data_IF_531851839150
#
_entry.id   IF_531851839150
#
_cell.length_a   1.000
_cell.length_b   1.000
_cell.length_c   1.000
_cell.angle_alpha   90.00
_cell.angle_beta   90.00
_cell.angle_gamma   90.00
#
_symmetry.space_group_name_H-M   'P 1'
#
loop_
_entity.id
_entity.type
_entity.pdbx_description
1 polymer ?
#
# COMPACT_ATOMS: atom_id res chain seq x y z
N UNK A 1 -10.98 31.49 16.99
CA UNK A 1 -10.29 31.14 15.89
C UNK A 1 -10.64 30.59 14.95
N UNK A 2 -10.55 31.29 13.29
CA UNK A 2 -11.56 30.71 12.34
C UNK A 2 -11.09 29.02 11.87
N UNK A 3 -11.41 27.99 12.26
CA UNK A 3 -11.13 26.62 11.85
C UNK A 3 -11.05 26.28 10.63
N UNK A 4 -10.59 25.66 9.66
CA UNK A 4 -10.52 25.38 7.98
C UNK A 4 -11.89 24.61 8.23
N UNK A 5 -13.05 24.68 7.98
CA UNK A 5 -13.95 24.55 7.76
C UNK A 5 -13.80 23.86 6.46
N UNK A 6 -14.54 22.41 6.38
CA UNK A 6 -14.02 21.53 5.07
C UNK A 6 -14.98 22.52 4.07
N UNK A 7 -16.31 23.03 4.38
CA UNK A 7 -16.77 23.80 3.14
C UNK A 7 -15.89 24.66 2.38
N UNK A 8 -15.13 25.45 3.25
CA UNK A 8 -14.39 26.02 2.96
C UNK A 8 -13.29 25.89 1.64
N UNK A 9 -12.69 24.44 2.16
CA UNK A 9 -11.71 23.45 0.97
C UNK A 9 -12.67 22.80 0.01
N UNK A 10 -13.97 22.60 -0.11
CA UNK A 10 -14.30 22.41 -0.90
C UNK A 10 -14.66 23.54 -2.30
N UNK A 11 -14.97 24.15 -1.43
CA UNK A 11 -15.30 26.18 -2.49
C UNK A 11 -14.10 26.19 -3.46
N UNK A 12 -12.66 26.63 -2.46
CA UNK A 12 -11.63 26.68 -2.48
C UNK A 12 -11.32 25.78 -3.91
N UNK A 13 -11.39 24.13 -3.79
CA UNK A 13 -10.72 23.18 -4.57
C UNK A 13 -11.80 23.09 -5.97
N UNK A 14 -13.01 23.31 -6.47
CA UNK A 14 -13.91 24.13 -7.59
C UNK A 14 -13.26 25.22 -8.00
N UNK A 15 -12.98 25.65 -7.34
CA UNK A 15 -12.20 27.33 -7.93
C UNK A 15 -10.85 26.97 -8.42
N UNK A 16 -10.09 26.58 -8.14
CA UNK A 16 -8.94 25.70 -8.65
C UNK A 16 -8.91 24.94 -9.67
N UNK A 17 -9.94 23.73 -9.65
CA UNK A 17 -10.66 23.12 -10.81
C UNK A 17 -10.75 23.99 -12.23
N UNK A 18 -11.61 25.05 -12.00
CA UNK A 18 -12.52 25.64 -13.00
C UNK A 18 -11.36 26.65 -13.64
N UNK A 19 -10.02 27.49 -12.85
CA UNK A 19 -8.64 28.10 -13.07
C UNK A 19 -7.90 27.28 -13.86
N UNK A 20 -7.60 25.94 -13.84
CA UNK A 20 -6.20 25.30 -14.00
C UNK A 20 -7.21 24.35 -15.51
N UNK A 21 -8.31 24.21 -15.31
CA UNK A 21 -8.95 23.26 -15.97
C UNK A 21 -8.68 21.54 -15.59
N UNK A 22 -9.90 20.71 -15.82
CA UNK A 22 -9.56 19.56 -15.28
C UNK A 22 -8.90 18.41 -15.88
N UNK A 23 -8.20 19.32 -17.40
CA UNK A 23 -7.11 18.20 -18.00
C UNK A 23 -5.85 18.73 -17.44
N UNK A 24 -5.25 19.45 -16.98
CA UNK A 24 -3.88 19.67 -16.32
C UNK A 24 -3.83 18.70 -14.83
N UNK A 25 -5.16 18.83 -14.31
CA UNK A 25 -5.65 18.50 -12.90
C UNK A 25 -5.34 16.83 -12.83
N UNK A 26 -6.21 16.49 -14.54
CA UNK A 26 -5.82 14.93 -15.00
C UNK A 26 -4.39 14.33 -14.72
N UNK A 27 -4.03 15.19 -15.05
CA UNK A 27 -2.57 14.52 -15.89
C UNK A 27 -1.45 14.64 -14.60
N UNK A 28 -1.83 15.83 -14.29
CA UNK A 28 -0.78 16.00 -12.90
C UNK A 28 -1.02 15.03 -11.53
N UNK A 29 -2.54 15.11 -11.67
CA UNK A 29 -3.33 13.98 -10.44
C UNK A 29 -3.55 12.36 -10.72
N UNK A 30 -2.72 11.95 -12.33
CA UNK A 30 -2.42 10.48 -11.90
C UNK A 30 -1.18 10.31 -11.74
N UNK A 31 -0.10 11.21 -12.36
CA UNK A 31 1.49 11.03 -11.92
C UNK A 31 1.50 10.76 -10.15
N UNK A 32 1.13 11.87 -9.90
CA UNK A 32 1.37 11.89 -8.29
C UNK A 32 0.38 11.08 -7.50
N UNK A 33 -1.29 10.93 -8.02
CA UNK A 33 -1.89 9.89 -7.26
C UNK A 33 -1.35 8.71 -7.81
N UNK A 34 -0.86 8.47 -8.31
CA UNK A 34 -0.22 6.88 -8.85
C UNK A 34 0.91 6.49 -7.71
N UNK A 35 2.21 7.68 -7.20
CA UNK A 35 2.78 7.63 -6.42
C UNK A 35 2.68 7.40 -5.17
N UNK A 36 1.38 8.34 -5.04
CA UNK A 36 0.74 8.48 -3.52
C UNK A 36 0.07 6.84 -3.36
N UNK A 37 -0.72 6.36 -4.32
CA UNK A 37 -1.22 5.11 -3.81
C UNK A 37 -0.20 3.97 -3.93
N UNK A 38 0.85 3.61 -4.50
CA UNK A 38 1.84 2.74 -4.13
C UNK A 38 2.80 3.13 -3.14
N UNK A 39 2.81 4.23 -2.37
CA UNK A 39 3.24 4.35 -0.94
C UNK A 39 2.47 4.15 -0.26
N UNK A 40 1.12 4.51 -0.42
CA UNK A 40 0.17 3.41 0.83
C UNK A 40 -0.64 2.48 0.32
N UNK A 41 0.03 1.81 -0.27
CA UNK A 41 -0.01 -0.01 -0.67
C UNK A 41 1.37 -0.33 0.12
N UNK A 42 2.54 0.00 0.16
CA UNK A 42 3.87 -0.83 0.57
C UNK A 42 3.37 -0.20 2.25
N UNK A 43 3.17 0.74 2.56
CA UNK A 43 2.45 1.42 4.09
C UNK A 43 1.67 0.08 4.50
N UNK A 44 0.53 -0.48 4.11
CA UNK A 44 -0.36 -1.75 4.35
C UNK A 44 0.00 -2.71 3.88
N UNK A 45 1.06 -3.09 3.22
CA UNK A 45 1.35 -4.29 2.57
C UNK A 45 2.24 -4.70 4.40
N UNK A 46 3.32 -3.35 5.13
CA UNK A 46 4.14 -3.48 5.71
C UNK A 46 2.97 -3.85 7.26
N UNK A 47 2.03 -3.53 7.50
CA UNK A 47 1.02 -3.69 8.45
C UNK A 47 0.37 -4.76 8.48
N UNK A 48 0.15 -5.01 7.01
CA UNK A 48 -0.41 -6.72 7.08
C UNK A 48 0.63 -7.87 7.61
N UNK A 49 1.86 -7.53 7.03
CA UNK A 49 3.00 -8.29 7.18
C UNK A 49 2.98 -8.42 8.67
N UNK A 50 3.36 -7.11 9.23
CA UNK A 50 3.14 -7.22 10.53
C UNK A 50 2.35 -7.87 11.51
N UNK A 51 1.11 -7.96 11.34
CA UNK A 51 -0.56 -8.67 11.67
C UNK A 51 -0.27 -10.04 11.33
N UNK A 52 0.84 -10.67 10.31
CA UNK A 52 0.72 -11.91 9.80
C UNK A 52 2.25 -12.35 10.71
N UNK A 53 2.82 -11.53 11.46
CA UNK A 53 3.78 -12.28 12.41
C UNK A 53 3.06 -12.44 13.70
N UNK A 54 1.96 -12.13 14.33
CA UNK A 54 1.15 -12.58 15.44
C UNK A 54 0.69 -13.73 15.38
N UNK A 55 0.75 -14.45 14.68
CA UNK A 55 0.40 -16.14 14.64
C UNK A 55 2.15 -16.65 14.92
N UNK A 56 1.91 -18.14 16.12
CA UNK A 56 3.49 -18.24 16.65
C UNK A 56 3.18 -19.63 15.23
N UNK A 57 4.14 -19.15 14.08
CA UNK A 57 4.33 -19.93 13.25
C UNK A 57 5.05 -21.45 13.78
N UNK A 58 4.84 -22.08 14.57
CA UNK A 58 5.56 -23.64 15.24
C UNK A 58 6.34 -23.56 13.84
N UNK A 59 7.85 -23.90 13.93
CA UNK A 59 8.81 -24.20 13.71
C UNK A 59 8.72 -25.73 13.02
N UNK A 60 7.53 -26.44 12.90
CA UNK A 60 8.06 -27.83 12.45
C UNK A 60 9.09 -28.00 11.98
N UNK A 61 10.36 -28.20 11.81
CA UNK A 61 11.62 -29.10 11.71
C UNK A 61 11.05 -30.23 10.84
N UNK A 62 10.88 -30.63 10.35
CA UNK A 62 10.32 -32.06 9.12
C UNK A 62 12.14 -32.41 8.93
N UNK A 63 13.00 -32.80 10.03
CA UNK A 63 13.84 -33.68 9.45
C UNK A 63 13.42 -34.99 8.95
N UNK A 64 13.08 -34.92 7.88
CA UNK A 64 13.03 -36.53 6.45
C UNK A 64 14.14 -36.60 6.25
N UNK A 65 15.49 -37.20 6.79
CA UNK A 65 15.81 -38.36 6.11
C UNK A 65 16.05 -38.66 5.13
N UNK A 66 16.94 -37.45 4.15
CA UNK A 66 18.14 -38.05 3.23
C UNK A 66 19.00 -39.56 3.86
N UNK A 67 18.59 -40.66 3.68
CA UNK A 67 18.99 -41.91 3.35
C UNK A 67 18.60 -42.87 3.51
N UNK A 68 17.80 -43.25 2.40
CA UNK A 68 17.65 -44.60 1.78
C UNK A 68 17.07 -44.33 0.26
N UNK A 69 17.73 -44.48 -0.71
CA UNK A 69 18.03 -45.85 -1.37
C UNK A 69 18.97 -46.06 -2.80
N UNK A 70 20.34 -45.91 -2.53
CA UNK A 70 21.32 -45.93 -3.76
C UNK A 70 22.35 -46.68 -3.99
N UNK A 71 22.00 -47.65 -2.57
CA UNK A 71 22.98 -48.68 -2.91
C UNK A 71 22.25 -50.20 -2.39
N UNK A 72 22.35 -50.94 -3.60
CA UNK A 72 21.68 -52.23 -3.48
C UNK A 72 21.94 -52.36 -5.66
N UNK A 73 23.16 -53.31 -5.31
CA UNK A 73 23.45 -54.13 -6.97
C UNK A 73 22.92 -55.51 -6.31
#
# INVERSE_FOLDING_TARGET
MAGLSIWHVVIFAIVVILLFGTSKLKNLGKDVGGAVKDFKKSIREEDAENAALKEPRTLEHQSNTDVNSTVKN
#
